data_IF_295800453832
#
_entry.id   IF_295800453832
#
_cell.length_a   1.000
_cell.length_b   1.000
_cell.length_c   1.000
_cell.angle_alpha   90.00
_cell.angle_beta   90.00
_cell.angle_gamma   90.00
#
_symmetry.space_group_name_H-M   'P 1'
#
loop_
_entity.id
_entity.type
_entity.pdbx_description
1 polymer ?
#
# COMPACT_ATOMS: atom_id res chain seq x y z
N UNK A 1 -19.61 -19.92 -15.57
CA UNK A 1 -19.36 -18.89 -16.10
C UNK A 1 -17.80 -18.62 -15.50
N UNK A 2 -17.10 -18.42 -17.04
CA UNK A 2 -15.18 -18.45 -16.94
C UNK A 2 -15.18 -17.07 -17.38
N UNK A 3 -14.14 -16.88 -16.05
CA UNK A 3 -13.44 -15.43 -16.48
C UNK A 3 -13.90 -15.30 -14.99
N UNK A 4 -12.45 -14.49 -14.78
CA UNK A 4 -12.75 -13.62 -13.20
C UNK A 4 -11.33 -13.12 -13.18
N UNK A 5 -11.48 -11.28 -12.21
CA UNK A 5 -10.09 -10.80 -12.81
C UNK A 5 -10.35 -10.01 -10.96
N UNK A 6 -8.80 -10.67 -10.94
CA UNK A 6 -8.61 -9.55 -9.29
C UNK A 6 -7.30 -9.38 -9.34
N UNK A 7 -7.63 -7.79 -9.09
CA UNK A 7 -6.77 -6.59 -9.48
C UNK A 7 -6.36 -5.85 -8.94
N UNK A 8 -5.32 -5.00 -8.11
CA UNK A 8 -5.10 -4.24 -7.12
C UNK A 8 -4.24 -3.51 -7.80
N UNK A 9 -4.02 -2.04 -7.86
CA UNK A 9 -3.04 -1.01 -8.16
C UNK A 9 -2.86 -0.15 -6.83
N UNK A 10 -2.09 -0.01 -6.72
CA UNK A 10 -1.45 1.30 -5.67
C UNK A 10 -0.30 1.66 -6.02
N UNK A 11 -0.50 3.23 -6.23
CA UNK A 11 0.60 3.76 -6.01
C UNK A 11 1.08 5.10 -5.05
N UNK A 12 2.10 4.69 -4.29
CA UNK A 12 2.21 5.46 -3.20
C UNK A 12 3.73 5.67 -2.71
N UNK A 13 3.74 6.11 -1.50
CA UNK A 13 5.81 6.13 -0.74
C UNK A 13 5.44 4.78 0.61
N UNK A 14 6.76 4.06 0.33
CA UNK A 14 7.14 3.66 1.45
C UNK A 14 7.16 4.35 2.70
N UNK A 15 6.44 3.64 4.03
CA UNK A 15 6.70 4.91 5.38
C UNK A 15 7.75 3.91 5.78
N UNK A 16 8.54 3.30 5.41
CA UNK A 16 9.96 2.74 6.21
C UNK A 16 10.37 1.37 5.28
N UNK A 17 11.73 0.97 5.32
CA UNK A 17 12.38 0.33 4.87
C UNK A 17 11.17 -1.18 4.66
N UNK A 18 11.28 -2.11 3.36
CA UNK A 18 10.81 -2.83 3.82
C UNK A 18 11.48 -4.19 4.79
N UNK A 19 10.54 -4.89 5.04
CA UNK A 19 10.98 -6.19 6.44
C UNK A 19 10.84 -7.12 5.25
N UNK A 20 12.20 -8.14 5.56
CA UNK A 20 12.26 -9.45 4.58
C UNK A 20 12.29 -10.30 6.06
N UNK A 21 11.77 -11.28 5.63
CA UNK A 21 12.10 -12.07 7.05
C UNK A 21 11.90 -13.64 5.63
N UNK A 22 13.09 -14.66 6.65
CA UNK A 22 13.13 -16.14 5.95
C UNK A 22 12.42 -17.12 6.23
N UNK A 23 11.84 -18.06 5.71
CA UNK A 23 11.18 -18.66 6.32
C UNK A 23 11.89 -20.07 6.40
N UNK A 24 11.18 -21.30 6.85
CA UNK A 24 12.31 -22.30 7.51
C UNK A 24 12.72 -22.84 5.99
N UNK A 25 11.46 -23.28 4.81
CA UNK A 25 12.14 -23.61 3.56
C UNK A 25 13.22 -22.54 2.76
N UNK A 26 13.28 -21.69 3.00
CA UNK A 26 14.17 -20.92 2.81
C UNK A 26 13.55 -20.14 1.76
N UNK A 27 12.46 -19.74 1.68
CA UNK A 27 11.68 -18.84 1.21
C UNK A 27 11.54 -17.52 1.76
N UNK A 28 11.51 -16.70 1.07
CA UNK A 28 11.05 -15.25 1.61
C UNK A 28 9.64 -14.31 1.66
N UNK A 29 9.90 -13.90 2.44
CA UNK A 29 8.49 -12.87 2.66
C UNK A 29 8.98 -11.38 3.17
N UNK A 30 8.55 -10.79 2.51
CA UNK A 30 8.49 -9.36 2.24
C UNK A 30 7.19 -8.40 2.68
N UNK A 31 7.87 -7.45 3.76
CA UNK A 31 6.42 -6.82 4.26
C UNK A 31 6.39 -5.21 3.66
N UNK A 32 5.45 -4.45 3.43
CA UNK A 32 6.03 -3.21 3.07
C UNK A 32 4.73 -2.58 3.50
N UNK A 33 5.26 -1.41 4.26
CA UNK A 33 4.32 -0.33 3.87
C UNK A 33 4.08 1.08 3.76
N UNK A 34 2.95 0.53 2.59
CA UNK A 34 2.71 1.62 1.60
C UNK A 34 1.86 2.95 1.78
N UNK A 35 2.33 4.12 1.61
CA UNK A 35 1.40 5.24 2.21
C UNK A 35 1.20 5.73 1.34
N UNK A 36 -0.15 5.68 0.30
CA UNK A 36 -0.73 6.45 -0.64
C UNK A 36 -2.08 7.71 -0.01
N UNK A 37 -1.58 8.99 -0.46
CA UNK A 37 -2.30 10.32 0.05
C UNK A 37 -3.13 11.08 -1.23
N UNK A 38 -4.61 11.11 -0.34
CA UNK A 38 -4.98 12.46 -1.03
C UNK A 38 -5.19 13.68 -0.58
N UNK A 39 -4.86 14.98 -1.50
CA UNK A 39 -5.47 16.30 -1.01
C UNK A 39 -6.50 16.75 -1.88
N UNK A 40 -7.05 18.07 -0.84
CA UNK A 40 -7.89 18.48 -2.04
C UNK A 40 -8.21 19.52 -1.03
N UNK A 41 -8.63 20.82 -1.69
CA UNK A 41 -9.15 21.98 -1.16
C UNK A 41 -10.37 21.54 -0.57
N UNK A 42 -10.91 22.45 0.57
CA UNK A 42 -12.34 22.68 1.13
C UNK A 42 -12.71 23.37 0.88
N UNK A 43 -14.33 23.58 0.12
CA UNK A 43 -14.96 24.13 -0.74
C UNK A 43 -15.75 25.39 0.55
N UNK A 44 -15.66 24.65 1.80
CA UNK A 44 -16.43 25.72 2.62
C UNK A 44 -15.20 26.51 3.63
N UNK A 45 -14.18 26.31 3.93
CA UNK A 45 -13.11 26.70 4.67
C UNK A 45 -12.04 26.75 3.77
N UNK A 46 -11.87 26.52 2.54
CA UNK A 46 -10.56 27.09 1.39
C UNK A 46 -9.18 26.71 1.74
N UNK A 47 -9.67 25.05 3.61
CA UNK A 47 -8.21 24.64 3.77
C UNK A 47 -7.78 23.91 2.95
N UNK A 48 -6.57 23.40 2.94
CA UNK A 48 -6.41 22.31 1.92
C UNK A 48 -6.16 21.47 3.28
N UNK A 49 -6.97 19.88 2.77
CA UNK A 49 -7.02 18.51 3.36
C UNK A 49 -6.05 17.54 2.65
N UNK A 50 -5.80 16.61 3.52
CA UNK A 50 -5.08 15.48 3.35
C UNK A 50 -5.45 14.13 4.15
N UNK A 51 -5.32 12.87 3.22
CA UNK A 51 -5.99 12.01 3.96
C UNK A 51 -5.12 10.79 3.26
N UNK A 52 -4.37 10.07 4.56
CA UNK A 52 -3.85 9.14 3.93
C UNK A 52 -3.92 8.03 4.44
N UNK A 53 -3.98 6.67 3.62
CA UNK A 53 -4.18 5.51 4.22
C UNK A 53 -3.16 4.46 3.82
N UNK A 54 -2.68 3.75 4.66
CA UNK A 54 -1.60 2.96 4.98
C UNK A 54 -1.92 0.94 4.70
N UNK A 55 -1.66 1.06 3.22
CA UNK A 55 -1.80 -0.45 2.78
C UNK A 55 -0.67 -1.25 3.56
N UNK A 56 -0.59 -2.76 3.82
CA UNK A 56 -0.14 -3.31 4.00
C UNK A 56 0.28 -4.28 3.05
N UNK A 57 1.47 -4.33 2.25
CA UNK A 57 1.63 -5.52 1.42
C UNK A 57 2.84 -6.30 2.00
N UNK A 58 1.92 -7.73 1.28
CA UNK A 58 3.14 -9.02 1.41
C UNK A 58 3.34 -9.85 0.45
N UNK A 59 4.73 -9.89 0.03
CA UNK A 59 4.82 -10.96 -0.89
C UNK A 59 5.55 -11.74 -1.03
N UNK A 60 5.36 -12.93 -1.18
CA UNK A 60 5.42 -14.53 -1.04
C UNK A 60 6.61 -14.38 -2.43
N UNK A 61 8.01 -15.29 -2.07
CA UNK A 61 8.65 -15.78 -2.96
C UNK A 61 9.31 -16.68 -3.06
#
# INVERSE_FOLDING_TARGET
>A
MAGSVNKVILVGNLGRDPEVRSTQDGSKIVNLSLATSERWKDKNTGEQREKTEWHRVVIFN
#
